data_IF_052292951754
#
_entry.id   IF_052292951754
#
_cell.length_a   1.000
_cell.length_b   1.000
_cell.length_c   1.000
_cell.angle_alpha   90.00
_cell.angle_beta   90.00
_cell.angle_gamma   90.00
#
_symmetry.space_group_name_H-M   'P 1'
#
loop_
_entity.id
_entity.type
_entity.pdbx_description
1 polymer ?
#
# COMPACT_ATOMS: atom_id res chain seq x y z
N UNK A 1 29.73 -7.00 -45.46
CA UNK A 1 30.36 -7.91 -44.65
C UNK A 1 29.34 -8.04 -42.87
N UNK A 2 28.41 -9.03 -43.01
CA UNK A 2 28.16 -9.33 -41.97
C UNK A 2 28.05 -8.79 -40.07
N UNK A 3 27.58 -7.45 -40.28
CA UNK A 3 27.06 -7.03 -38.76
C UNK A 3 25.29 -7.05 -39.25
N UNK A 4 25.06 -8.04 -39.43
CA UNK A 4 24.24 -8.95 -39.01
C UNK A 4 23.99 -9.51 -37.20
N UNK A 5 25.08 -9.06 -36.86
CA UNK A 5 25.08 -8.91 -35.34
C UNK A 5 24.15 -7.87 -35.03
N UNK A 6 23.35 -7.16 -35.54
CA UNK A 6 22.73 -7.03 -34.58
C UNK A 6 21.07 -7.49 -34.44
N UNK A 7 21.48 -8.15 -33.38
CA UNK A 7 20.89 -9.67 -32.90
C UNK A 7 19.57 -9.25 -33.04
N UNK A 8 18.60 -9.70 -32.94
CA UNK A 8 17.47 -10.29 -33.08
C UNK A 8 17.52 -10.51 -31.22
N UNK A 9 17.67 -9.41 -30.56
CA UNK A 9 17.98 -9.52 -28.76
C UNK A 9 16.87 -8.76 -28.70
N UNK A 10 15.53 -8.81 -27.78
CA UNK A 10 15.22 -10.18 -27.61
C UNK A 10 13.94 -9.92 -27.35
N UNK A 11 12.98 -9.79 -28.63
CA UNK A 11 11.15 -9.71 -28.44
C UNK A 11 10.47 -10.45 -26.72
N UNK A 12 11.54 -11.38 -26.25
CA UNK A 12 11.22 -11.86 -24.93
C UNK A 12 11.71 -10.56 -23.95
N UNK A 13 12.39 -10.14 -23.72
CA UNK A 13 12.87 -9.14 -22.78
C UNK A 13 12.10 -7.89 -22.82
N UNK A 14 11.88 -7.55 -24.52
CA UNK A 14 11.07 -6.14 -24.50
C UNK A 14 9.72 -6.40 -23.95
N UNK A 15 9.46 -7.61 -24.08
CA UNK A 15 7.84 -7.91 -23.04
C UNK A 15 8.21 -8.34 -21.82
N UNK A 16 9.07 -8.25 -21.22
CA UNK A 16 8.94 -8.78 -19.87
C UNK A 16 9.11 -7.06 -19.05
N UNK A 17 10.02 -5.92 -19.66
CA UNK A 17 10.26 -4.72 -19.37
C UNK A 17 9.21 -3.87 -18.93
N UNK A 18 8.00 -3.78 -19.04
CA UNK A 18 6.57 -3.41 -18.83
C UNK A 18 6.49 -3.73 -17.46
N UNK A 19 6.78 -5.48 -16.96
CA UNK A 19 6.42 -6.05 -15.70
C UNK A 19 7.71 -6.10 -14.49
N UNK A 20 8.89 -5.82 -15.19
CA UNK A 20 9.96 -5.25 -14.14
C UNK A 20 9.72 -5.06 -12.67
N UNK A 21 8.98 -4.24 -12.65
CA UNK A 21 8.47 -3.60 -11.01
C UNK A 21 7.88 -4.49 -10.45
N UNK A 22 6.33 -5.47 -11.18
CA UNK A 22 6.04 -6.24 -10.41
C UNK A 22 6.67 -7.80 -10.38
N UNK A 23 7.86 -7.62 -11.25
CA UNK A 23 8.80 -9.22 -10.99
C UNK A 23 9.73 -8.79 -9.66
N UNK A 24 10.20 -7.64 -9.59
CA UNK A 24 10.91 -7.18 -8.55
C UNK A 24 10.20 -7.31 -7.08
N UNK A 25 8.44 -6.77 -7.07
CA UNK A 25 8.15 -6.58 -5.93
C UNK A 25 7.26 -7.76 -5.45
N UNK A 26 6.93 -8.65 -6.00
CA UNK A 26 6.30 -9.98 -5.71
C UNK A 26 7.18 -10.50 -4.48
N UNK A 27 8.38 -11.40 -4.88
CA UNK A 27 8.91 -11.49 -3.39
C UNK A 27 8.72 -10.51 -1.77
N UNK A 28 8.70 -9.51 -2.52
CA UNK A 28 8.40 -8.82 -1.12
C UNK A 28 6.83 -9.05 -0.93
N UNK A 29 6.21 -8.92 -1.75
CA UNK A 29 4.61 -9.05 -1.52
C UNK A 29 4.66 -10.36 -1.17
N UNK A 30 4.63 -11.28 -1.29
CA UNK A 30 4.40 -12.99 -0.36
C UNK A 30 4.86 -12.24 0.65
N UNK A 31 6.44 -11.87 1.16
CA UNK A 31 7.25 -12.03 2.28
C UNK A 31 6.01 -11.13 3.18
N UNK A 32 5.33 -10.11 2.89
CA UNK A 32 4.03 -9.46 3.85
C UNK A 32 2.97 -10.57 4.01
N UNK A 33 2.85 -11.03 2.99
CA UNK A 33 1.36 -12.02 3.07
C UNK A 33 1.60 -13.00 3.90
N UNK A 34 2.66 -13.68 4.06
CA UNK A 34 3.01 -14.53 4.93
C UNK A 34 3.38 -13.92 6.75
N UNK A 35 3.94 -12.95 6.29
CA UNK A 35 3.71 -12.02 7.79
C UNK A 35 2.55 -11.33 8.51
N UNK A 36 1.40 -11.29 7.71
CA UNK A 36 0.45 -10.81 8.39
C UNK A 36 0.01 -11.42 9.51
N UNK A 37 -0.06 -10.23 10.49
CA UNK A 37 0.03 -9.99 12.15
C UNK A 37 1.26 -9.93 12.72
N UNK A 38 2.28 -9.89 12.02
CA UNK A 38 3.81 -9.70 12.48
C UNK A 38 4.07 -8.33 12.74
N UNK A 39 4.55 -7.83 13.77
CA UNK A 39 5.33 -6.09 13.87
C UNK A 39 7.13 -6.06 12.70
N UNK A 40 6.67 -5.55 11.81
CA UNK A 40 8.12 -5.18 10.95
C UNK A 40 8.72 -4.13 10.88
N UNK A 41 9.85 -3.94 10.04
CA UNK A 41 10.39 -2.78 10.29
C UNK A 41 9.71 -1.53 9.57
N UNK A 42 9.08 -1.97 8.71
CA UNK A 42 8.01 -0.37 7.68
C UNK A 42 6.83 -0.25 8.74
N UNK A 43 6.45 -1.15 9.90
CA UNK A 43 5.56 -0.83 10.69
C UNK A 43 5.83 0.27 12.14
N UNK A 44 7.16 0.59 11.99
CA UNK A 44 7.57 1.47 12.76
C UNK A 44 7.27 2.85 11.87
N UNK A 45 7.23 2.74 10.53
CA UNK A 45 6.81 4.25 10.21
C UNK A 45 5.33 4.39 9.59
N UNK A 46 4.96 3.21 9.70
CA UNK A 46 3.44 3.31 9.60
C UNK A 46 2.46 3.92 11.22
N UNK A 47 3.41 3.46 12.38
CA UNK A 47 2.77 3.72 13.95
C UNK A 47 3.09 4.95 13.67
N UNK A 48 4.08 5.93 13.62
CA UNK A 48 4.61 7.17 13.25
C UNK A 48 3.53 8.16 12.76
N UNK A 49 3.05 7.90 11.48
CA UNK A 49 1.80 8.44 10.86
C UNK A 49 0.68 7.92 11.70
N UNK A 50 0.40 6.51 11.97
CA UNK A 50 -0.99 6.75 12.58
C UNK A 50 -0.63 7.85 14.37
N UNK A 51 0.28 7.96 14.91
CA UNK A 51 0.32 8.68 16.34
C UNK A 51 0.51 10.48 15.41
N UNK A 52 0.88 10.30 14.58
CA UNK A 52 0.68 11.58 13.70
C UNK A 52 -0.51 12.20 13.71
N UNK A 53 -1.22 11.08 13.30
CA UNK A 53 -2.46 11.64 12.30
C UNK A 53 -3.74 11.80 14.00
N UNK A 54 -3.55 11.21 14.69
CA UNK A 54 -4.23 11.78 16.16
C UNK A 54 -3.79 13.74 16.39
N UNK A 55 -2.73 13.72 15.94
CA UNK A 55 -2.52 14.98 16.37
C UNK A 55 -3.22 15.93 15.12
N UNK A 56 -3.19 15.74 13.84
CA UNK A 56 -4.10 15.72 13.42
C UNK A 56 -5.53 16.27 12.95
N UNK A 57 -6.00 15.11 13.70
CA UNK A 57 -7.26 14.91 13.82
C UNK A 57 -8.07 15.46 15.15
N UNK A 58 -7.08 16.29 16.11
CA UNK A 58 -7.54 16.70 16.94
C UNK A 58 -8.63 17.59 17.66
N UNK A 59 -9.08 18.31 16.47
CA UNK A 59 -9.99 19.49 16.58
C UNK A 59 -11.11 18.99 16.07
N UNK A 60 -11.18 17.37 15.95
CA UNK A 60 -12.53 17.41 14.66
C UNK A 60 -13.67 16.29 16.25
N UNK A 61 -13.30 16.35 17.52
CA UNK A 61 -13.72 15.65 18.40
C UNK A 61 -13.51 14.24 18.50
N UNK A 62 -13.76 13.58 19.84
CA UNK A 62 -13.17 12.07 20.14
C UNK A 62 -13.29 11.52 19.13
N UNK A 63 -14.28 11.33 18.36
CA UNK A 63 -14.61 9.50 17.85
C UNK A 63 -13.38 10.23 16.27
N UNK A 64 -13.09 11.33 15.67
CA UNK A 64 -12.53 11.48 14.47
C UNK A 64 -10.95 11.74 15.18
N UNK A 65 -10.83 12.05 16.14
CA UNK A 65 -9.39 12.05 16.61
C UNK A 65 -8.76 10.93 16.75
N UNK A 66 -9.51 9.99 17.60
CA UNK A 66 -9.01 8.46 17.71
C UNK A 66 -9.03 7.67 16.20
N UNK A 67 -10.15 7.90 15.45
CA UNK A 67 -10.11 7.56 13.57
C UNK A 67 -9.01 8.25 13.00
N UNK A 68 -8.56 9.36 13.30
CA UNK A 68 -7.25 10.05 13.05
C UNK A 68 -6.40 8.89 12.48
N UNK A 69 -5.91 8.01 13.33
CA UNK A 69 -4.47 7.46 13.17
C UNK A 69 -4.44 6.18 12.10
N UNK A 70 -5.98 6.02 12.13
CA UNK A 70 -5.86 5.15 11.04
C UNK A 70 -5.85 5.86 9.93
N UNK A 71 -7.06 6.57 9.47
CA UNK A 71 -7.22 7.53 8.45
C UNK A 71 -6.07 8.26 7.76
N UNK A 72 -5.09 8.54 8.70
CA UNK A 72 -3.73 9.08 8.14
C UNK A 72 -2.88 7.98 7.59
N UNK A 73 -2.59 6.54 8.48
CA UNK A 73 -2.00 5.74 7.77
C UNK A 73 -2.35 5.53 6.49
N UNK A 74 -3.80 5.77 5.89
CA UNK A 74 -4.12 5.18 4.90
C UNK A 74 -3.71 7.01 3.69
N UNK A 75 -4.40 7.53 4.18
CA UNK A 75 -4.28 9.16 3.71
C UNK A 75 -2.96 9.00 3.10
N UNK A 76 -1.74 8.98 3.57
CA UNK A 76 -0.28 9.19 2.84
C UNK A 76 0.04 8.33 1.72
N UNK A 77 -0.28 6.88 2.31
CA UNK A 77 0.29 6.10 1.02
C UNK A 77 -0.26 6.52 -0.11
N UNK A 78 -1.67 6.76 0.08
CA UNK A 78 -2.89 6.90 -0.81
C UNK A 78 -2.33 7.91 -1.57
N UNK A 79 -2.08 8.78 -1.21
CA UNK A 79 -1.30 10.41 -1.90
C UNK A 79 -0.45 9.78 -3.16
N UNK A 80 0.74 9.14 -1.91
CA UNK A 80 1.94 8.55 -3.16
C UNK A 80 1.59 8.18 -4.55
N UNK A 81 0.59 6.93 -4.07
CA UNK A 81 -0.44 5.97 -5.14
C UNK A 81 -0.56 6.97 -6.31
N UNK A 82 -1.63 7.72 -5.62
CA UNK A 82 -2.30 8.83 -6.50
C UNK A 82 -1.06 9.70 -7.78
N UNK A 83 -0.36 10.35 -6.83
CA UNK A 83 1.08 11.24 -7.69
C UNK A 83 1.64 10.79 -8.58
N UNK A 84 1.72 8.92 -8.05
CA UNK A 84 2.89 8.16 -9.34
C UNK A 84 1.50 7.84 -10.59
N UNK A 85 0.94 7.64 -10.28
CA UNK A 85 -0.26 7.39 -11.01
C UNK A 85 -0.97 8.78 -12.27
N UNK A 86 -0.82 9.72 -11.54
CA UNK A 86 -0.81 11.00 -12.48
C UNK A 86 0.28 10.96 -13.05
N UNK A 87 1.74 10.89 -12.66
CA UNK A 87 3.00 11.15 -13.21
C UNK A 87 3.38 9.87 -14.45
N UNK A 88 2.64 9.07 -14.08
CA UNK A 88 2.67 8.09 -15.37
C UNK A 88 3.83 7.14 -14.82
N UNK A 89 4.37 7.14 -13.94
CA UNK A 89 5.51 6.15 -12.80
C UNK A 89 5.27 5.00 -12.73
N UNK A 90 5.26 3.72 -13.51
CA UNK A 90 4.81 2.33 -13.09
C UNK A 90 5.40 1.57 -11.68
N UNK A 91 6.96 1.71 -11.73
CA UNK A 91 7.16 1.32 -10.65
C UNK A 91 7.08 2.23 -9.00
N UNK A 92 7.01 3.53 -9.51
CA UNK A 92 6.47 4.22 -8.12
C UNK A 92 4.81 4.08 -8.02
N UNK A 93 3.84 3.87 -8.37
CA UNK A 93 2.75 3.74 -8.24
C UNK A 93 2.85 1.91 -7.54
N UNK A 94 3.35 1.05 -8.29
CA UNK A 94 3.47 -0.26 -7.69
C UNK A 94 3.92 -0.23 -6.15
N UNK A 95 5.59 0.32 -5.76
CA UNK A 95 5.91 0.28 -4.34
C UNK A 95 5.31 1.12 -3.79
N UNK A 96 4.42 2.02 -3.73
CA UNK A 96 3.26 2.88 -2.68
C UNK A 96 2.52 2.01 -3.07
N UNK A 97 1.63 1.52 -3.74
CA UNK A 97 0.36 0.71 -3.62
C UNK A 97 0.69 -0.84 -2.61
N UNK A 98 2.13 -1.18 -2.85
CA UNK A 98 2.77 -2.26 -1.87
C UNK A 98 2.90 -1.39 -0.36
N UNK A 99 2.98 -0.73 -0.26
CA UNK A 99 3.33 0.11 1.15
C UNK A 99 2.00 -0.05 1.53
N UNK A 100 0.67 0.71 0.44
CA UNK A 100 -0.21 0.83 1.29
C UNK A 100 -1.03 -0.69 2.06
N UNK A 101 -0.88 -1.58 0.58
CA UNK A 101 -0.91 -3.07 0.90
C UNK A 101 -0.63 -3.72 2.42
N UNK A 102 0.60 -3.16 2.55
CA UNK A 102 0.94 -3.94 4.02
C UNK A 102 1.07 -2.84 4.82
N UNK A 103 0.33 -1.74 4.64
CA UNK A 103 0.04 -0.84 5.90
C UNK A 103 -1.76 -1.13 6.15
N UNK A 104 -2.16 -1.80 5.28
CA UNK A 104 -3.55 -2.35 5.64
C UNK A 104 -3.21 -3.60 6.66
N UNK A 105 -2.17 -4.62 6.28
CA UNK A 105 -2.39 -5.60 7.31
C UNK A 105 -2.05 -5.38 8.74
N UNK A 106 -0.83 -4.52 8.93
CA UNK A 106 -0.88 -3.68 9.88
C UNK A 106 -2.15 -3.09 11.01
N UNK A 107 -2.79 -2.37 10.17
CA UNK A 107 -4.19 -1.89 10.67
C UNK A 107 -5.33 -2.77 10.97
N UNK A 108 -5.44 -4.09 9.67
CA UNK A 108 -6.22 -5.14 9.98
C UNK A 108 -5.85 -5.88 10.91
N UNK A 109 -4.87 -6.18 11.80
CA UNK A 109 -3.59 -6.62 12.95
C UNK A 109 -4.35 -5.88 14.17
N UNK A 110 -4.02 -4.10 14.08
CA UNK A 110 -4.56 -3.39 15.05
C UNK A 110 -6.15 -3.48 15.60
N UNK A 111 -7.05 -4.02 14.20
CA UNK A 111 -8.47 -3.53 14.50
C UNK A 111 -9.12 -4.77 14.97
N UNK A 112 -8.72 -6.34 14.59
CA UNK A 112 -8.97 -7.49 15.07
C UNK A 112 -8.47 -7.90 16.69
N UNK A 113 -7.47 -6.68 16.50
CA UNK A 113 -7.07 -6.98 18.43
C UNK A 113 -8.07 -5.85 19.44
N UNK A 114 -9.02 -5.70 18.76
CA UNK A 114 -9.79 -4.52 19.69
C UNK A 114 -10.56 -5.72 20.61
N UNK A 115 -11.09 -6.72 20.38
CA UNK A 115 -11.60 -7.42 21.88
C UNK A 115 -10.44 -7.78 22.82
N UNK A 116 -9.18 -8.08 22.28
CA UNK A 116 -8.44 -9.09 22.93
C UNK A 116 -7.33 -8.17 23.63
N UNK A 117 -6.95 -6.84 23.07
CA UNK A 117 -6.07 -5.83 23.46
C UNK A 117 -4.81 -6.41 23.88
N UNK A 118 -4.45 -7.51 22.88
CA UNK A 118 -3.28 -8.50 23.15
C UNK A 118 -1.63 -7.30 23.05
N UNK A 119 -1.85 -7.00 22.09
CA UNK A 119 -0.68 -6.01 21.31
C UNK A 119 -0.61 -4.83 22.33
N UNK A 120 1.16 -4.34 22.23
CA UNK A 120 1.18 -3.62 23.16
C UNK A 120 1.35 -1.83 22.84
N UNK A 121 0.56 -1.02 23.24
CA UNK A 121 0.43 0.10 22.81
C UNK A 121 1.73 1.04 23.14
N UNK A 122 1.84 2.06 22.18
CA UNK A 122 2.39 3.18 22.46
C UNK A 122 2.11 4.36 23.65
N UNK A 123 2.67 4.19 24.13
CA UNK A 123 2.30 4.96 25.58
C UNK A 123 1.96 4.08 26.75
N UNK A 124 1.46 2.76 26.36
CA UNK A 124 1.25 1.39 27.07
C UNK A 124 -0.15 1.67 27.82
N UNK A 125 -0.23 1.60 29.51
CA UNK A 125 -1.57 1.20 29.92
C UNK A 125 -2.14 2.36 30.40
N UNK A 126 -1.40 3.89 29.51
CA UNK A 126 -2.10 5.22 29.81
C UNK A 126 -2.62 5.59 29.01
N UNK A 127 -2.73 4.94 27.11
CA UNK A 127 -3.72 4.96 26.33
C UNK A 127 -5.16 3.87 26.53
N UNK A 128 -5.83 4.64 25.79
CA UNK A 128 -7.03 3.72 25.42
C UNK A 128 -6.36 2.84 24.08
N UNK A 129 -7.55 1.73 23.80
CA UNK A 129 -7.05 1.25 22.12
C UNK A 129 -7.90 1.50 21.16
N UNK A 130 -7.59 2.39 20.23
CA UNK A 130 -8.44 3.17 18.95
C UNK A 130 -9.55 2.17 18.54
N UNK A 131 -9.49 1.04 18.33
CA UNK A 131 -10.46 0.27 17.68
C UNK A 131 -11.24 -0.53 18.22
N UNK A 132 -11.23 -0.34 19.53
CA UNK A 132 -11.86 -0.78 20.50
C UNK A 132 -12.62 0.43 20.82
N UNK A 133 -12.23 1.55 21.12
CA UNK A 133 -13.18 2.85 21.20
C UNK A 133 -14.15 2.53 19.96
N UNK A 134 -13.89 3.05 18.59
CA UNK A 134 -14.28 2.96 17.71
C UNK A 134 -15.63 1.90 17.49
N UNK A 135 -15.60 0.90 17.49
CA UNK A 135 -16.38 0.18 17.50
C UNK A 135 -16.90 -0.19 18.72
N UNK A 136 -16.76 0.11 19.94
CA UNK A 136 -17.73 0.62 20.56
C UNK A 136 -19.21 1.62 20.54
N UNK A 137 -18.37 2.81 19.87
CA UNK A 137 -19.15 3.59 20.01
C UNK A 137 -19.98 3.35 18.58
N UNK A 138 -19.78 2.54 17.85
CA UNK A 138 -20.14 1.93 16.66
C UNK A 138 -21.28 1.08 17.07
N UNK A 139 -21.18 0.09 18.31
CA UNK A 139 -21.94 -0.78 18.77
C UNK A 139 -21.55 -2.22 17.92
N UNK A 140 -20.27 -2.13 17.35
CA UNK A 140 -19.75 -3.15 16.30
C UNK A 140 -18.58 -4.09 16.68
N UNK A 141 -18.10 -3.97 18.35
CA UNK A 141 -17.30 -4.57 18.81
C UNK A 141 -17.13 -5.94 18.70
N UNK A 142 -18.03 -7.04 18.59
CA UNK A 142 -18.27 -8.29 18.13
C UNK A 142 -17.97 -8.56 16.99
N UNK A 143 -17.45 -7.85 16.29
CA UNK A 143 -17.27 -7.77 14.94
C UNK A 143 -16.15 -7.36 14.62
N UNK A 144 -14.91 -7.29 15.39
CA UNK A 144 -13.63 -6.69 14.86
C UNK A 144 -12.31 -7.85 14.34
N UNK A 145 -12.35 -8.99 14.21
CA UNK A 145 -12.36 -9.77 13.73
C UNK A 145 -12.62 -9.76 11.93
N UNK A 146 -14.01 -9.38 11.69
CA UNK A 146 -14.25 -9.45 10.71
C UNK A 146 -13.93 -7.98 9.67
N UNK A 147 -14.05 -6.53 10.92
CA UNK A 147 -12.95 -5.83 10.18
C UNK A 147 -11.73 -5.83 9.81
N UNK A 148 -10.91 -6.70 10.90
CA UNK A 148 -9.49 -6.51 10.58
C UNK A 148 -9.91 -7.59 9.15
N UNK A 149 -10.41 -8.70 8.83
CA UNK A 149 -10.75 -9.52 7.36
C UNK A 149 -10.65 -8.60 6.14
N UNK A 150 -11.57 -7.51 6.61
CA UNK A 150 -11.99 -6.62 5.58
C UNK A 150 -10.68 -5.62 5.13
N UNK A 151 -9.52 -5.63 6.24
CA UNK A 151 -8.56 -4.78 5.85
C UNK A 151 -7.57 -5.82 5.07
N UNK A 152 -7.19 -6.95 6.12
CA UNK A 152 -6.87 -8.06 4.64
C UNK A 152 -7.33 -8.14 3.43
N UNK A 153 -8.72 -8.43 3.28
CA UNK A 153 -8.86 -8.49 1.16
C UNK A 153 -8.01 -6.87 1.18
N UNK A 154 -8.39 -5.60 1.38
CA UNK A 154 -7.74 -4.78 1.27
C UNK A 154 -6.94 -4.77 0.76
N UNK A 155 -6.03 -5.14 1.26
CA UNK A 155 -4.33 -5.08 1.67
C UNK A 155 -4.10 -5.89 0.34
N UNK A 156 -4.74 -7.29 0.28
CA UNK A 156 -4.60 -8.68 -0.86
C UNK A 156 -4.67 -7.71 -2.00
N UNK A 157 -5.70 -7.11 -2.52
CA UNK A 157 -6.57 -6.23 -3.48
C UNK A 157 -5.23 -5.22 -4.01
N UNK A 158 -5.04 -4.57 -2.92
CA UNK A 158 -3.96 -3.60 -2.95
C UNK A 158 -2.56 -3.96 -4.06
N UNK A 159 -1.91 -5.51 -3.68
CA UNK A 159 -0.85 -6.19 -4.38
C UNK A 159 -1.10 -6.35 -5.57
N UNK A 160 -2.49 -6.95 -5.59
CA UNK A 160 -2.98 -7.54 -7.24
C UNK A 160 -3.11 -6.08 -8.26
N UNK A 161 -3.72 -5.33 -7.70
CA UNK A 161 -3.26 -3.82 -8.45
C UNK A 161 -2.09 -3.46 -8.64
N UNK A 162 -1.26 -3.79 -7.83
CA UNK A 162 0.12 -3.33 -8.10
C UNK A 162 0.89 -3.78 -9.42
N UNK A 163 0.68 -5.62 -9.34
CA UNK A 163 0.94 -6.61 -9.99
C UNK A 163 0.52 -5.82 -12.04
N UNK A 164 -0.58 -5.46 -11.64
CA UNK A 164 -1.59 -5.30 -12.54
C UNK A 164 -1.10 -3.35 -13.25
N UNK A 165 -0.39 -3.12 -12.57
CA UNK A 165 -0.69 -1.61 -12.59
C UNK A 165 0.44 -1.45 -14.22
N UNK A 166 1.18 -2.04 -15.18
CA UNK A 166 1.83 -2.02 -16.44
C UNK A 166 0.78 -2.55 -17.40
N UNK A 167 -0.33 -2.80 -17.10
CA UNK A 167 -1.52 -2.72 -18.26
C UNK A 167 -2.52 -1.63 -17.80
N UNK A 168 -2.29 -0.98 -16.92
CA UNK A 168 -3.04 0.58 -16.50
C UNK A 168 -2.70 1.57 -16.97
N UNK A 169 -1.01 2.14 -17.02
CA UNK A 169 0.14 2.82 -17.43
C UNK A 169 0.71 2.18 -18.34
N UNK A 170 0.48 2.98 -19.44
CA UNK A 170 0.72 2.58 -20.94
C UNK A 170 2.10 3.16 -21.29
N UNK A 171 2.96 2.48 -21.57
CA UNK A 171 4.15 3.62 -21.96
C UNK A 171 3.77 4.54 -23.27
N UNK A 172 4.19 5.68 -23.63
CA UNK A 172 4.01 6.76 -24.36
C UNK A 172 4.72 6.34 -25.46
N UNK A 173 4.67 5.90 -26.39
CA UNK A 173 5.32 5.38 -27.64
C UNK A 173 6.08 6.61 -28.36
N UNK A 174 7.04 6.74 -27.98
CA UNK A 174 8.15 8.06 -28.44
C UNK A 174 7.61 8.29 -29.71
N UNK A 175 6.97 9.28 -30.27
CA UNK A 175 6.17 9.79 -32.11
C UNK A 175 7.53 10.10 -32.58
N UNK A 176 8.66 9.94 -32.35
CA UNK A 176 10.21 10.52 -32.76
C UNK A 176 10.47 9.40 -34.23
N UNK A 177 9.88 8.61 -34.46
CA UNK A 177 10.20 7.89 -35.82
C UNK A 177 9.29 8.21 -36.72
N UNK A 178 7.98 9.39 -36.64
CA UNK A 178 7.32 9.74 -37.56
C UNK A 178 8.19 11.35 -38.36
N UNK A 179 9.12 11.63 -37.73
CA UNK A 179 10.06 12.90 -38.30
C UNK A 179 11.05 12.57 -39.04
N UNK A 180 11.68 11.43 -38.98
CA UNK A 180 12.57 11.08 -40.13
C UNK A 180 12.47 10.76 -41.48
N UNK A 181 11.28 10.80 -41.45
CA UNK A 181 10.62 10.47 -43.33
C UNK A 181 10.23 11.41 -43.96
N UNK A 182 10.12 12.75 -43.50
CA UNK A 182 9.78 13.68 -44.10
C UNK A 182 10.84 15.14 -44.47
N UNK A 183 12.19 14.54 -44.32
CA UNK A 183 13.42 15.02 -44.29
C UNK A 183 13.93 14.74 -45.79
#
# INVERSE_FOLDING_TARGET
MKSFYALKENSFLEKLFPWFGSIVLLPVMIYFTFNIGSFLFIDYLNLLIHEGGHGVFKVFGGFIYTLGGTLMQIIIPSMFVVYYFIKKTKFGAQAFLVWLGQNLFNISTYAADARAQKLPLLGGNKVYHDWTYILNELGLIEYDQVVGNVFVFLGLAAFVVALIVPLIIKREENQSESRVDLD
#
